data_IF_740968759653
#
_entry.id   IF_740968759653
#
_cell.length_a   1.000
_cell.length_b   1.000
_cell.length_c   1.000
_cell.angle_alpha   90.00
_cell.angle_beta   90.00
_cell.angle_gamma   90.00
#
_symmetry.space_group_name_H-M   'P 1'
#
loop_
_entity.id
_entity.type
_entity.pdbx_description
1 polymer ?
#
# COMPACT_ATOMS: atom_id res chain seq x y z
N UNK A 1 -14.08 -30.54 -14.08
CA UNK A 1 -13.28 -29.65 -15.02
C UNK A 1 -12.70 -28.64 -14.10
N UNK A 2 -11.75 -28.17 -14.09
CA UNK A 2 -11.04 -27.01 -13.20
C UNK A 2 -9.48 -27.28 -13.36
N UNK A 3 -9.24 -27.25 -14.17
CA UNK A 3 -8.09 -26.98 -15.00
C UNK A 3 -7.75 -26.30 -16.04
N UNK A 4 -8.60 -25.13 -16.45
CA UNK A 4 -8.12 -24.15 -17.56
C UNK A 4 -7.75 -22.83 -17.03
N UNK A 5 -8.43 -22.38 -15.84
CA UNK A 5 -8.15 -20.91 -15.34
C UNK A 5 -6.96 -20.45 -14.95
N UNK A 6 -5.80 -21.55 -14.75
CA UNK A 6 -4.30 -21.52 -14.49
C UNK A 6 -3.17 -21.09 -15.75
N UNK A 7 -4.00 -21.39 -16.79
CA UNK A 7 -2.83 -21.35 -18.06
C UNK A 7 -3.36 -19.84 -18.63
N UNK A 8 -4.13 -19.19 -18.04
CA UNK A 8 -4.44 -17.63 -18.71
C UNK A 8 -3.04 -16.80 -18.18
N UNK A 9 -2.62 -16.68 -16.87
CA UNK A 9 -1.81 -15.90 -16.65
C UNK A 9 -0.18 -15.92 -16.77
N UNK A 10 -0.02 -17.01 -17.51
CA UNK A 10 1.03 -17.01 -18.59
C UNK A 10 1.07 -17.39 -20.10
N UNK A 11 0.25 -16.74 -20.63
CA UNK A 11 0.02 -16.44 -21.94
C UNK A 11 -0.14 -14.89 -22.46
N UNK A 12 0.37 -14.37 -21.38
CA UNK A 12 0.08 -12.85 -21.78
C UNK A 12 1.49 -11.85 -21.44
N UNK A 13 2.65 -12.79 -22.05
CA UNK A 13 4.04 -12.26 -22.45
C UNK A 13 4.29 -12.28 -23.57
N UNK A 14 3.58 -12.23 -24.78
CA UNK A 14 4.08 -11.92 -26.04
C UNK A 14 2.70 -11.34 -26.96
N UNK A 15 2.31 -10.24 -26.69
CA UNK A 15 1.69 -9.47 -27.33
C UNK A 15 1.42 -7.92 -27.41
N UNK A 16 2.62 -7.62 -27.14
CA UNK A 16 2.23 -5.75 -27.35
C UNK A 16 3.86 -5.27 -27.54
N UNK A 17 4.24 -5.61 -28.64
CA UNK A 17 5.33 -4.55 -28.64
C UNK A 17 4.82 -3.56 -29.50
N UNK A 18 4.56 -2.34 -28.17
CA UNK A 18 4.09 -0.98 -28.90
C UNK A 18 5.08 -0.23 -27.75
N UNK A 19 5.79 0.20 -28.50
CA UNK A 19 6.84 1.19 -28.49
C UNK A 19 7.85 1.32 -27.24
N UNK A 20 8.53 0.47 -26.97
CA UNK A 20 9.25 0.32 -25.17
C UNK A 20 9.73 1.57 -25.71
N UNK A 21 9.72 2.96 -24.99
CA UNK A 21 10.57 3.71 -24.45
C UNK A 21 11.51 3.12 -23.17
N UNK A 22 12.51 2.75 -24.05
CA UNK A 22 14.04 2.30 -23.45
C UNK A 22 13.98 2.98 -22.15
N UNK A 23 14.00 2.49 -20.87
CA UNK A 23 14.31 2.78 -19.41
C UNK A 23 15.25 3.41 -18.99
N UNK A 24 15.84 4.78 -19.05
CA UNK A 24 17.05 5.13 -19.06
C UNK A 24 17.95 4.62 -17.53
N UNK A 25 19.35 3.92 -17.38
CA UNK A 25 20.02 3.49 -16.42
C UNK A 25 19.71 4.76 -15.09
N UNK A 26 19.46 5.95 -15.26
CA UNK A 26 18.85 7.08 -13.76
C UNK A 26 17.82 6.45 -13.24
N UNK A 27 16.44 5.85 -14.73
CA UNK A 27 15.07 5.62 -14.47
C UNK A 27 15.33 4.18 -14.09
N UNK A 28 16.28 3.41 -14.07
CA UNK A 28 16.19 2.45 -13.78
C UNK A 28 16.61 2.43 -12.25
N UNK A 29 18.12 3.01 -11.81
CA UNK A 29 18.22 3.23 -10.86
C UNK A 29 17.08 3.65 -9.55
N UNK A 30 16.62 5.03 -9.55
CA UNK A 30 15.24 5.01 -9.21
C UNK A 30 14.29 4.63 -9.15
N UNK A 31 13.89 3.50 -10.13
CA UNK A 31 13.28 2.22 -9.68
C UNK A 31 13.39 1.45 -8.46
N UNK A 32 14.44 1.22 -8.37
CA UNK A 32 15.50 0.37 -7.88
C UNK A 32 14.78 0.63 -6.17
N UNK A 33 15.74 2.30 -6.34
CA UNK A 33 15.50 3.30 -5.00
C UNK A 33 14.27 3.47 -4.06
N UNK A 34 12.71 3.28 -4.82
CA UNK A 34 11.59 3.57 -4.78
C UNK A 34 11.16 1.96 -4.44
N UNK A 35 11.25 1.06 -5.00
CA UNK A 35 11.13 -0.46 -4.58
C UNK A 35 11.70 -0.98 -3.20
N UNK A 36 13.42 -0.64 -3.16
CA UNK A 36 13.67 -0.39 -1.64
C UNK A 36 12.92 0.31 -1.10
N UNK A 37 12.96 1.29 -0.81
CA UNK A 37 12.30 2.01 0.42
C UNK A 37 10.98 1.78 0.44
N UNK A 38 9.87 1.36 -0.46
CA UNK A 38 8.39 0.82 -0.43
C UNK A 38 8.87 -0.49 0.69
N UNK A 39 9.83 -1.80 0.10
CA UNK A 39 10.26 -2.43 0.84
C UNK A 39 10.03 -2.47 2.67
N UNK A 40 11.14 -1.77 2.86
CA UNK A 40 11.43 -1.33 4.12
C UNK A 40 10.27 -0.74 4.72
N UNK A 41 8.81 -0.37 3.93
CA UNK A 41 8.49 0.65 4.58
C UNK A 41 7.02 -0.11 5.41
N UNK A 42 6.90 -1.17 4.02
CA UNK A 42 5.79 -2.23 4.20
C UNK A 42 6.34 -3.22 5.54
N UNK A 43 7.40 -3.90 5.56
CA UNK A 43 8.12 -4.52 6.17
C UNK A 43 7.72 -4.23 7.42
N UNK A 44 7.75 -2.57 8.06
CA UNK A 44 7.57 -1.97 9.09
C UNK A 44 6.11 -2.69 9.50
N UNK A 45 5.08 -2.54 8.49
CA UNK A 45 3.73 -2.83 8.86
C UNK A 45 3.54 -3.87 8.69
N UNK A 46 4.28 -4.64 8.43
CA UNK A 46 3.77 -6.63 8.61
C UNK A 46 4.68 -7.06 9.85
N UNK A 47 5.68 -6.27 10.75
CA UNK A 47 5.92 -6.25 12.12
C UNK A 47 4.52 -5.76 13.10
N UNK A 48 4.42 -4.70 12.30
CA UNK A 48 3.13 -3.81 13.06
C UNK A 48 1.57 -4.96 13.51
N UNK A 49 1.38 -5.72 12.22
CA UNK A 49 0.32 -6.94 11.82
C UNK A 49 0.39 -7.53 13.04
N UNK A 50 2.21 -8.25 13.04
CA UNK A 50 1.97 -9.22 13.96
C UNK A 50 2.34 -9.27 15.56
N UNK A 51 2.83 -7.47 15.77
CA UNK A 51 2.46 -7.25 16.80
C UNK A 51 0.68 -7.39 17.37
N UNK A 52 0.31 -6.42 16.30
CA UNK A 52 -0.95 -6.88 17.33
C UNK A 52 -1.89 -7.79 16.64
N UNK A 53 -1.73 -8.95 16.19
CA UNK A 53 -2.18 -10.31 16.07
C UNK A 53 -1.72 -11.27 17.30
N UNK A 54 -0.51 -10.77 17.51
CA UNK A 54 -0.07 -11.37 18.83
C UNK A 54 -0.71 -10.93 20.58
N UNK A 55 -1.11 -9.42 20.20
CA UNK A 55 -1.54 -8.86 21.46
C UNK A 55 -3.42 -9.21 20.99
N UNK A 56 -3.60 -9.42 20.04
CA UNK A 56 -5.54 -10.07 19.92
C UNK A 56 -5.70 -10.97 20.47
N UNK A 57 -4.49 -12.39 20.27
CA UNK A 57 -4.50 -14.15 20.99
C UNK A 57 -4.67 -14.12 22.20
N UNK A 58 -3.84 -12.77 23.16
CA UNK A 58 -3.98 -12.78 24.39
C UNK A 58 -5.47 -11.82 24.88
N UNK A 59 -6.51 -11.83 24.21
CA UNK A 59 -7.41 -11.36 24.42
C UNK A 59 -8.64 -12.34 24.05
N UNK A 60 -8.45 -13.29 23.01
CA UNK A 60 -9.49 -13.80 22.44
C UNK A 60 -10.32 -14.83 23.27
N UNK A 61 -9.83 -15.06 24.72
CA UNK A 61 -10.61 -16.08 25.47
C UNK A 61 -12.23 -15.00 26.04
N UNK A 62 -12.47 -14.13 25.44
CA UNK A 62 -13.71 -13.62 26.54
C UNK A 62 -15.19 -12.67 25.17
N UNK A 63 -14.69 -12.52 23.77
CA UNK A 63 -15.97 -12.69 23.39
C UNK A 63 -15.28 -12.91 21.55
N UNK A 64 -16.49 -13.70 21.24
CA UNK A 64 -16.58 -14.52 19.70
C UNK A 64 -17.55 -13.83 19.00
N UNK A 65 -17.24 -13.20 17.50
CA UNK A 65 -18.15 -12.81 16.62
C UNK A 65 -17.74 -11.72 15.87
N UNK A 66 -16.91 -10.51 16.76
CA UNK A 66 -16.71 -9.30 15.45
C UNK A 66 -14.88 -9.92 15.60
N UNK A 67 -14.10 -10.48 15.92
CA UNK A 67 -12.64 -10.84 16.26
C UNK A 67 -12.95 -11.59 14.58
N UNK A 68 -13.89 -12.32 14.37
CA UNK A 68 -13.51 -13.36 12.76
C UNK A 68 -13.68 -12.19 11.55
N UNK A 69 -14.03 -11.33 11.00
CA UNK A 69 -13.95 -10.33 10.62
C UNK A 69 -12.36 -9.18 10.62
N UNK A 70 -12.58 -9.03 11.63
CA UNK A 70 -11.72 -8.31 12.18
C UNK A 70 -9.94 -9.19 11.61
N UNK A 71 -9.77 -10.12 11.80
CA UNK A 71 -9.01 -11.32 11.85
C UNK A 71 -8.82 -11.53 9.64
N UNK A 72 -10.07 -11.75 9.11
CA UNK A 72 -10.16 -11.70 7.55
C UNK A 72 -9.21 -10.21 7.39
N UNK A 73 -9.16 -9.53 8.11
CA UNK A 73 -8.83 -8.27 7.34
C UNK A 73 -7.29 -8.16 7.21
N UNK A 74 -7.36 -8.24 8.83
CA UNK A 74 -5.58 -8.05 8.99
C UNK A 74 -4.97 -9.90 8.19
N UNK A 75 -5.64 -10.79 7.82
CA UNK A 75 -5.09 -11.65 7.11
C UNK A 75 -4.60 -11.35 5.56
N UNK A 76 -5.98 -10.35 5.41
CA UNK A 76 -6.11 -9.93 4.10
C UNK A 76 -4.80 -8.51 3.86
N UNK A 77 -4.91 -7.90 4.39
CA UNK A 77 -3.55 -6.52 4.19
C UNK A 77 -2.16 -7.54 4.72
N UNK A 78 -1.89 -8.19 5.49
CA UNK A 78 -0.33 -9.37 5.47
C UNK A 78 -0.45 -9.80 4.11
N UNK A 79 -1.71 -10.79 3.32
CA UNK A 79 -1.04 -11.58 2.35
C UNK A 79 -1.05 -10.22 1.43
N UNK A 80 -1.49 -8.99 1.33
CA UNK A 80 -1.00 -8.05 0.37
C UNK A 80 0.25 -7.68 0.48
N UNK A 81 0.77 -7.18 1.89
CA UNK A 81 2.37 -6.88 1.97
C UNK A 81 3.11 -7.79 1.45
N UNK A 82 2.83 -9.10 1.97
CA UNK A 82 3.75 -10.09 1.43
C UNK A 82 4.24 -10.49 -0.43
N UNK A 83 2.18 -10.25 -0.70
CA UNK A 83 2.49 -10.24 -2.48
C UNK A 83 3.34 -8.79 -2.99
N UNK A 84 3.45 -7.77 -2.22
CA UNK A 84 4.12 -6.55 -2.89
C UNK A 84 5.47 -6.69 -2.47
N UNK A 85 5.85 -7.08 -1.64
CA UNK A 85 7.35 -7.62 -0.97
C UNK A 85 7.83 -8.83 -2.15
N UNK A 86 7.20 -9.62 -2.06
CA UNK A 86 7.80 -10.79 -3.40
C UNK A 86 7.62 -10.44 -4.65
N UNK A 87 7.17 -9.18 -4.85
CA UNK A 87 7.13 -8.49 -6.66
C UNK A 87 8.02 -7.97 -6.28
N UNK A 88 8.96 -6.98 -5.22
CA UNK A 88 9.80 -6.38 -5.30
C UNK A 88 10.98 -7.04 -5.43
N UNK A 89 11.30 -8.22 -4.46
CA UNK A 89 12.38 -8.87 -4.01
C UNK A 89 12.66 -9.70 -5.78
N UNK A 90 11.57 -10.07 -6.45
CA UNK A 90 11.94 -10.43 -7.66
C UNK A 90 12.64 -9.63 -8.80
N UNK A 91 11.37 -8.19 -8.78
CA UNK A 91 12.80 -7.35 -9.01
C UNK A 91 14.18 -7.37 -9.50
N UNK A 92 14.73 -7.63 -8.61
CA UNK A 92 16.33 -7.14 -8.24
C UNK A 92 17.08 -7.52 -9.58
N UNK A 93 16.96 -8.55 -10.28
CA UNK A 93 17.14 -9.12 -11.21
C UNK A 93 16.76 -9.10 -12.64
N UNK A 94 15.69 -8.06 -12.90
CA UNK A 94 14.97 -8.16 -13.98
C UNK A 94 15.18 -6.84 -14.70
N UNK A 95 15.06 -6.81 -16.00
CA UNK A 95 15.41 -5.91 -16.95
C UNK A 95 14.62 -4.79 -16.58
N UNK A 96 14.98 -3.02 -16.99
CA UNK A 96 14.63 -1.90 -16.67
C UNK A 96 13.26 -1.73 -16.86
N UNK A 97 12.52 -2.22 -18.11
CA UNK A 97 11.18 -2.41 -18.67
C UNK A 97 10.62 -3.35 -17.76
N UNK A 98 10.59 -4.53 -17.00
CA UNK A 98 9.97 -5.09 -16.69
C UNK A 98 10.17 -4.51 -14.84
N UNK A 99 11.29 -3.77 -14.47
CA UNK A 99 10.93 -3.55 -13.03
C UNK A 99 10.12 -2.24 -13.10
N UNK A 100 10.15 -1.42 -14.25
CA UNK A 100 9.21 -0.33 -14.17
C UNK A 100 7.72 -0.11 -14.04
N UNK A 101 7.36 -1.63 -14.90
CA UNK A 101 6.31 -2.34 -14.86
C UNK A 101 5.59 -2.87 -13.38
N UNK A 102 6.49 -3.35 -12.32
CA UNK A 102 6.47 -3.94 -11.45
C UNK A 102 6.30 -2.35 -9.99
N UNK A 103 6.60 -1.26 -10.72
CA UNK A 103 6.58 -0.22 -9.92
C UNK A 103 5.08 0.27 -10.24
N UNK A 104 4.42 -0.18 -11.34
CA UNK A 104 3.07 0.21 -11.66
C UNK A 104 2.49 -0.29 -10.70
N UNK A 105 2.49 -1.94 -10.72
CA UNK A 105 1.97 -3.09 -10.01
C UNK A 105 1.86 -2.76 -9.03
N UNK A 106 2.70 -2.49 -7.89
CA UNK A 106 2.88 -2.08 -6.84
C UNK A 106 1.99 -1.00 -6.38
N UNK A 107 1.62 0.01 -7.49
CA UNK A 107 1.24 1.26 -6.63
C UNK A 107 -0.34 0.75 -6.93
N UNK A 108 -0.87 0.22 -8.41
CA UNK A 108 -1.92 -0.71 -8.30
C UNK A 108 -3.09 -1.03 -7.54
N UNK A 109 -1.54 -2.26 -6.87
CA UNK A 109 -2.29 -3.09 -5.67
C UNK A 109 -2.82 -2.10 -4.33
N UNK A 110 -2.26 -0.85 -4.38
CA UNK A 110 -3.50 0.07 -3.55
C UNK A 110 -4.73 0.17 -3.90
N UNK A 111 -5.01 0.42 -5.17
CA UNK A 111 -6.40 0.93 -5.66
C UNK A 111 -6.75 -0.02 -7.09
N UNK A 112 -6.64 -0.90 -7.61
CA UNK A 112 -7.21 -1.45 -8.62
C UNK A 112 -8.40 -0.88 -9.64
N UNK A 113 -8.48 -0.35 -9.39
CA UNK A 113 -9.80 0.29 -10.33
C UNK A 113 -9.42 1.51 -10.95
N UNK A 114 -8.05 2.26 -10.43
CA UNK A 114 -7.61 3.27 -10.89
C UNK A 114 -6.81 2.65 -12.25
N UNK A 115 -7.04 3.78 -13.14
CA UNK A 115 -6.21 3.59 -14.65
C UNK A 115 -5.14 3.97 -14.52
N UNK A 116 -4.16 3.65 -15.42
CA UNK A 116 -3.10 4.09 -15.42
C UNK A 116 -2.98 4.67 -16.86
N UNK A 117 -2.80 5.76 -17.20
CA UNK A 117 -2.44 6.68 -18.30
C UNK A 117 -1.40 6.41 -19.08
N UNK A 118 -0.72 6.14 -20.14
CA UNK A 118 0.44 6.32 -20.59
C UNK A 118 0.32 7.39 -21.54
N UNK A 119 0.54 8.81 -21.05
CA UNK A 119 0.18 10.27 -21.47
C UNK A 119 2.04 10.61 -20.84
N UNK A 120 2.07 11.81 -21.94
CA UNK A 120 3.09 12.54 -21.75
C UNK A 120 2.23 13.52 -20.13
N UNK A 121 3.42 14.02 -18.88
CA UNK A 121 3.04 14.68 -18.13
C UNK A 121 4.04 16.21 -17.96
N UNK A 122 3.49 17.16 -18.34
CA UNK A 122 4.59 18.18 -17.92
C UNK A 122 5.35 18.90 -16.86
N UNK A 123 5.82 19.40 -17.41
CA UNK A 123 6.74 19.33 -15.65
C UNK A 123 6.51 20.56 -14.47
N UNK A 124 5.52 21.46 -14.99
CA UNK A 124 4.43 21.93 -14.21
C UNK A 124 3.45 20.83 -13.52
N UNK A 125 2.73 19.95 -14.08
CA UNK A 125 1.88 19.52 -13.95
C UNK A 125 2.47 17.56 -12.51
N UNK A 126 3.92 17.50 -13.33
CA UNK A 126 4.65 16.86 -11.93
C UNK A 126 4.84 17.56 -11.11
N UNK A 127 5.24 19.41 -10.65
CA UNK A 127 5.35 19.52 -9.65
C UNK A 127 4.47 19.72 -8.80
N UNK A 128 2.64 20.06 -9.18
CA UNK A 128 1.97 20.03 -9.38
C UNK A 128 1.25 18.69 -7.68
N UNK A 129 1.84 17.70 -8.82
CA UNK A 129 1.61 16.12 -8.29
C UNK A 129 2.67 15.61 -7.49
N UNK A 130 4.23 16.39 -6.91
CA UNK A 130 4.90 16.15 -6.16
C UNK A 130 4.58 16.87 -5.03
N UNK A 131 3.78 18.35 -4.95
CA UNK A 131 3.42 18.96 -3.80
C UNK A 131 2.23 18.41 -3.06
N UNK A 132 1.29 18.08 -4.68
CA UNK A 132 0.49 17.54 -3.60
C UNK A 132 1.05 16.13 -2.77
N UNK A 133 1.56 15.02 -3.39
CA UNK A 133 1.78 14.40 -2.46
C UNK A 133 2.56 14.37 -0.98
N UNK A 134 3.15 15.77 -1.01
CA UNK A 134 4.17 15.97 -0.12
C UNK A 134 3.00 16.56 1.23
N UNK A 135 1.56 17.24 0.53
CA UNK A 135 1.07 18.21 1.52
C UNK A 135 0.03 16.77 1.95
N UNK A 136 -0.23 15.69 1.16
CA UNK A 136 -0.92 14.25 1.78
C UNK A 136 0.10 13.69 2.60
N UNK A 137 1.27 13.71 2.66
CA UNK A 137 2.35 12.93 3.26
C UNK A 137 1.90 13.68 4.58
N UNK A 138 2.09 14.69 4.86
CA UNK A 138 1.81 15.79 6.12
C UNK A 138 0.64 15.60 6.83
N UNK A 139 0.01 15.19 6.35
CA UNK A 139 -2.13 14.98 6.82
C UNK A 139 -1.89 13.75 7.03
N UNK A 140 -1.42 12.67 6.38
CA UNK A 140 -1.45 11.50 7.15
C UNK A 140 -0.61 11.25 8.00
N UNK A 141 0.54 11.83 8.20
CA UNK A 141 1.10 11.34 9.60
C UNK A 141 0.61 11.82 10.91
N UNK A 142 -0.27 13.15 9.84
CA UNK A 142 -1.22 13.89 11.58
C UNK A 142 -2.11 13.07 12.06
N UNK A 143 -2.75 12.22 10.59
CA UNK A 143 -3.80 11.28 11.32
C UNK A 143 -3.76 9.89 11.89
N UNK A 144 -2.16 9.33 11.53
CA UNK A 144 -1.41 8.32 12.12
C UNK A 144 -1.46 8.97 13.65
N UNK A 145 -0.76 9.79 13.86
CA UNK A 145 -0.54 10.13 15.29
C UNK A 145 -1.91 10.47 15.88
N UNK A 146 -2.39 11.44 15.81
CA UNK A 146 -4.33 11.21 16.22
C UNK A 146 -4.62 9.95 16.35
N UNK A 147 -4.51 9.09 15.21
CA UNK A 147 -5.11 7.63 15.59
C UNK A 147 -4.88 6.92 16.85
N UNK A 148 -2.78 6.78 16.88
CA UNK A 148 -2.46 5.68 17.57
C UNK A 148 -2.58 6.67 18.98
N UNK A 149 -2.78 7.86 19.23
CA UNK A 149 -3.11 8.54 20.81
C UNK A 149 -4.92 8.36 21.30
N UNK A 150 -5.77 7.91 19.91
CA UNK A 150 -6.78 6.96 20.66
C UNK A 150 -7.03 5.72 20.71
N UNK A 151 -6.17 4.94 20.03
CA UNK A 151 -5.86 3.41 20.41
C UNK A 151 -5.46 3.50 21.83
N UNK A 152 -4.47 4.15 22.16
CA UNK A 152 -3.86 4.21 23.54
C UNK A 152 -5.15 4.62 24.48
N UNK A 153 -6.00 5.49 24.21
CA UNK A 153 -6.94 5.51 25.32
C UNK A 153 -8.30 4.52 25.84
N UNK A 154 -8.30 3.85 24.08
CA UNK A 154 -9.08 2.50 23.80
C UNK A 154 -8.52 1.67 24.68
N UNK A 155 -7.51 1.28 24.62
CA UNK A 155 -5.97 0.22 25.83
C UNK A 155 -6.64 0.26 26.68
N UNK A 156 -6.65 1.80 27.66
CA UNK A 156 -7.39 1.66 28.98
C UNK A 156 -8.45 1.53 29.24
N UNK A 157 -9.33 1.59 28.21
CA UNK A 157 -10.32 1.50 28.71
C UNK A 157 -10.75 -0.17 28.82
N UNK A 158 -9.78 -0.75 27.60
CA UNK A 158 -9.91 -2.47 27.28
C UNK A 158 -9.04 -3.03 28.77
N UNK A 159 -8.11 -2.00 29.10
CA UNK A 159 -7.43 -3.31 30.71
C UNK A 159 -8.56 -2.87 31.31
N UNK A 160 -9.30 -2.01 31.79
CA UNK A 160 -10.13 -1.65 32.83
C UNK A 160 -11.78 -2.74 32.18
N UNK A 161 -12.36 -2.48 31.45
CA UNK A 161 -13.44 -3.57 30.51
C UNK A 161 -13.18 -4.84 30.55
N UNK A 162 -12.05 -5.56 30.35
CA UNK A 162 -11.57 -6.93 29.71
C UNK A 162 -12.59 -7.48 28.30
N UNK A 163 -12.51 -6.41 27.89
CA UNK A 163 -13.36 -6.58 26.34
C UNK A 163 -13.06 -5.53 25.54
N UNK A 164 -12.87 -6.10 24.08
CA UNK A 164 -12.33 -5.11 22.81
C UNK A 164 -13.96 -4.73 22.13
N UNK A 165 -13.64 -2.83 21.93
CA UNK A 165 -14.25 -2.40 21.51
C UNK A 165 -14.24 -2.48 20.10
N UNK A 166 -15.83 -2.20 19.19
CA UNK A 166 -15.71 -2.07 17.80
C UNK A 166 -14.34 -0.62 18.22
N UNK A 167 -14.78 0.59 18.57
CA UNK A 167 -13.86 1.46 17.91
C UNK A 167 -12.03 1.21 18.16
N UNK A 168 -11.72 0.25 18.99
CA UNK A 168 -10.57 0.02 18.85
C UNK A 168 -10.23 -1.03 17.65
N UNK A 169 -10.87 -1.75 16.99
CA UNK A 169 -11.04 -2.30 15.76
C UNK A 169 -10.68 -1.79 14.65
N UNK A 170 -11.68 -0.42 14.80
CA UNK A 170 -12.19 0.50 13.61
C UNK A 170 -10.50 1.74 13.65
N UNK A 171 -10.08 1.59 15.16
CA UNK A 171 -8.93 2.66 14.59
C UNK A 171 -7.56 2.30 14.74
N UNK A 172 -7.42 0.74 14.67
CA UNK A 172 -6.75 -0.39 13.87
C UNK A 172 -6.21 0.16 12.23
N UNK A 173 -7.86 -0.49 12.45
CA UNK A 173 -8.27 -0.38 10.59
C UNK A 173 -7.78 1.07 9.91
N UNK A 174 -8.08 2.40 10.83
CA UNK A 174 -7.43 3.32 9.62
C UNK A 174 -6.28 3.86 10.00
N UNK A 175 -5.83 3.44 11.16
CA UNK A 175 -3.93 3.47 11.32
C UNK A 175 -3.26 2.79 10.69
N UNK A 176 -3.78 1.34 10.18
CA UNK A 176 -2.99 0.41 8.89
C UNK A 176 -3.40 0.90 7.31
N UNK A 177 -4.25 1.37 7.19
CA UNK A 177 -4.51 2.30 5.95
C UNK A 177 -4.44 3.72 5.59
N UNK A 178 -4.23 4.06 6.66
CA UNK A 178 -2.81 5.43 6.89
C UNK A 178 -1.83 5.34 6.83
N UNK A 179 -1.13 4.29 7.44
CA UNK A 179 0.54 3.63 7.33
C UNK A 179 1.32 3.56 6.01
N UNK A 180 -0.31 2.61 5.01
CA UNK A 180 -0.01 1.99 4.10
C UNK A 180 0.01 2.63 2.93
N UNK A 181 -1.16 3.63 2.74
CA UNK A 181 -0.94 5.15 1.80
C UNK A 181 0.52 5.61 2.13
N UNK A 182 1.12 5.86 3.09
CA UNK A 182 1.93 7.17 3.49
C UNK A 182 4.06 5.91 3.20
N UNK A 183 3.51 4.48 3.24
CA UNK A 183 4.72 3.88 2.92
C UNK A 183 4.96 4.06 1.30
N UNK A 184 3.77 4.13 0.44
CA UNK A 184 4.12 4.48 -1.18
C UNK A 184 4.31 6.23 -1.53
N UNK A 185 4.15 6.98 -0.46
CA UNK A 185 3.83 8.46 -1.30
C UNK A 185 5.53 8.89 -0.34
N UNK A 186 5.81 8.27 0.53
CA UNK A 186 7.17 8.63 1.16
C UNK A 186 8.59 8.84 0.38
N UNK A 187 8.86 7.62 -0.49
CA UNK A 187 9.87 7.53 -1.59
C UNK A 187 9.11 7.91 -3.05
N UNK A 188 7.95 8.75 -2.93
CA UNK A 188 7.84 8.93 -4.15
C UNK A 188 8.58 9.59 -5.43
N UNK A 189 9.33 10.84 -4.51
CA UNK A 189 10.19 11.62 -5.16
C UNK A 189 11.07 10.78 -6.40
N UNK A 190 11.54 9.21 -5.85
CA UNK A 190 12.12 8.73 -6.94
C UNK A 190 11.22 8.06 -8.17
N UNK A 191 9.92 8.51 -8.31
CA UNK A 191 9.08 8.04 -9.31
C UNK A 191 9.27 9.03 -10.05
N UNK A 192 9.55 8.25 -11.52
CA UNK A 192 9.36 9.05 -12.91
C UNK A 192 7.83 9.64 -13.07
N UNK A 193 7.69 10.66 -13.80
CA UNK A 193 6.48 11.70 -14.16
C UNK A 193 5.18 10.25 -14.01
N UNK A 194 5.35 9.88 -14.46
CA UNK A 194 4.06 8.98 -14.97
C UNK A 194 3.57 8.15 -13.81
N UNK A 195 4.40 7.23 -13.22
CA UNK A 195 4.01 6.63 -12.09
C UNK A 195 4.15 7.99 -10.80
N UNK A 196 4.55 8.83 -10.31
CA UNK A 196 4.05 9.71 -9.56
C UNK A 196 2.48 10.18 -10.10
N UNK A 197 2.42 10.93 -10.98
CA UNK A 197 0.83 10.87 -11.28
C UNK A 197 -0.13 9.87 -11.53
N UNK A 198 -0.09 8.68 -11.20
CA UNK A 198 -0.79 7.47 -11.47
C UNK A 198 -0.83 7.61 -9.91
N UNK A 199 0.26 7.72 -8.77
CA UNK A 199 0.30 7.49 -7.26
C UNK A 199 -0.40 8.47 -7.00
N UNK A 200 -0.66 10.00 -7.29
CA UNK A 200 -1.47 10.84 -6.83
C UNK A 200 -2.75 10.50 -7.22
N UNK A 201 -3.18 10.04 -8.49
CA UNK A 201 -4.77 9.41 -8.51
C UNK A 201 -5.24 8.15 -8.07
N UNK A 202 -4.48 7.43 -7.53
CA UNK A 202 -4.74 6.63 -6.18
C UNK A 202 -5.03 6.90 -5.17
N UNK A 203 -3.94 8.03 -4.68
CA UNK A 203 -4.13 8.63 -3.54
C UNK A 203 -5.13 9.38 -2.98
N UNK A 204 -5.60 10.57 -4.47
CA UNK A 204 -7.35 11.03 -4.25
C UNK A 204 -8.06 10.40 -4.35
N UNK A 205 -7.88 9.55 -4.73
CA UNK A 205 -9.49 8.30 -4.77
C UNK A 205 -9.05 7.76 -3.68
N UNK A 206 -8.57 7.35 -2.70
CA UNK A 206 -8.25 6.64 -1.08
C UNK A 206 -8.60 7.18 -0.35
N UNK A 207 -8.23 9.09 -0.52
CA UNK A 207 -8.53 10.41 0.39
C UNK A 207 -10.18 10.68 0.49
N UNK A 208 -10.39 10.31 -0.72
CA UNK A 208 -12.21 10.71 -0.82
C UNK A 208 -12.68 9.72 -0.02
N UNK A 209 -12.24 8.36 -0.19
CA UNK A 209 -13.48 7.12 0.31
C UNK A 209 -12.87 7.07 1.80
N UNK A 210 -11.94 7.72 2.33
CA UNK A 210 -11.35 8.06 4.11
C UNK A 210 -12.13 9.07 4.47
N UNK A 211 -12.72 10.35 3.49
CA UNK A 211 -13.74 11.40 4.18
C UNK A 211 -15.18 10.68 4.14
N UNK A 212 -14.91 9.86 3.50
CA UNK A 212 -16.67 8.72 3.63
C UNK A 212 -16.87 7.91 4.74
N UNK A 213 -16.02 7.82 5.09
CA UNK A 213 -16.08 6.53 6.51
C UNK A 213 -15.69 7.11 7.57
#
# INVERSE_FOLDING_TARGET
MRKIVILGLLMIFFASALVSQSISEKEDLENKVYLSALDKNVLNTVELLDAFKTGMKKMQEKEYDKVEYYKSFLEDVSNECFLIRDNIFNSVNMQPEQRSEVVKDVIKSLKPDVIYENKYIPAQQDRENSDYLDRISVKLMKKVNETLQNITKEEENIKKNEAISREYLKLHSQHFMYSMLLNYITPSEHLNKRNRNFLVKVAKEIMVGMQEA
#
